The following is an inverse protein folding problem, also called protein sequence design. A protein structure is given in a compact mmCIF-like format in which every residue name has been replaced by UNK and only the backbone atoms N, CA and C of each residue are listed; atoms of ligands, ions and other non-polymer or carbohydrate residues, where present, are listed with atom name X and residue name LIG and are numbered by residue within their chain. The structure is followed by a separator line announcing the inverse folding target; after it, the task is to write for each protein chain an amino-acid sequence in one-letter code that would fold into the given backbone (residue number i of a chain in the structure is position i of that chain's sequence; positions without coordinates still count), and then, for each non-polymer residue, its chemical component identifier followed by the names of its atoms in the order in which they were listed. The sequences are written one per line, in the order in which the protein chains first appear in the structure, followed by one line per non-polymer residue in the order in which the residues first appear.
data_IF_648115497285
#
_entry.id   IF_648115497285
#
_cell.length_a   1.000
_cell.length_b   1.000
_cell.length_c   1.000
_cell.angle_alpha   90.00
_cell.angle_beta   90.00
_cell.angle_gamma   90.00
#
_symmetry.space_group_name_H-M   'P 1'
#
loop_
_entity.id
_entity.type
_entity.pdbx_description
1 polymer ?
#
# COMPACT_ATOMS: atom_id res chain seq x y z
N UNK A 1 8.41 15.98 6.30
CA UNK A 1 9.37 15.00 5.79
C UNK A 1 7.94 14.45 5.10
N UNK A 2 7.57 14.45 3.79
CA UNK A 2 6.90 13.66 3.25
C UNK A 2 6.90 13.21 1.85
N UNK A 3 8.05 12.98 1.44
CA UNK A 3 8.28 12.82 0.03
C UNK A 3 8.13 11.43 -0.62
N UNK A 4 8.67 10.33 0.19
CA UNK A 4 9.02 8.96 0.12
C UNK A 4 7.75 8.14 -0.59
N UNK A 5 6.58 8.72 0.27
CA UNK A 5 5.12 7.98 -0.07
C UNK A 5 4.79 8.43 -1.06
N UNK A 6 4.75 9.34 -2.46
CA UNK A 6 4.69 9.54 -3.57
C UNK A 6 5.10 8.40 -4.47
N UNK A 7 6.72 8.25 -4.96
CA UNK A 7 7.29 7.57 -5.47
C UNK A 7 7.00 5.66 -5.03
N UNK A 8 6.67 5.24 -3.89
CA UNK A 8 6.43 3.82 -3.81
C UNK A 8 4.97 3.48 -3.85
N UNK A 9 3.86 4.56 -3.81
CA UNK A 9 2.43 4.32 -4.31
C UNK A 9 2.46 4.04 -5.78
N UNK A 10 3.37 5.25 -6.48
CA UNK A 10 3.57 5.28 -7.87
C UNK A 10 3.79 4.06 -8.64
N UNK A 11 5.16 3.19 -7.94
CA UNK A 11 5.35 2.03 -8.63
C UNK A 11 4.60 0.88 -8.46
N UNK A 12 4.30 0.71 -6.88
CA UNK A 12 2.89 -0.01 -6.88
C UNK A 12 1.87 0.16 -7.51
N UNK A 13 1.36 1.41 -8.11
CA UNK A 13 0.35 1.16 -8.81
C UNK A 13 0.50 0.93 -10.07
N UNK A 14 1.83 1.03 -10.63
CA UNK A 14 2.30 0.53 -12.10
C UNK A 14 2.18 -0.82 -11.78
N UNK A 15 3.27 -1.28 -11.02
CA UNK A 15 2.95 -2.96 -11.32
C UNK A 15 1.47 -3.70 -10.71
N UNK A 16 0.40 -2.95 -10.14
CA UNK A 16 -0.64 -3.46 -10.30
C UNK A 16 -1.47 -3.04 -11.64
N UNK A 17 -0.97 -2.48 -12.41
CA UNK A 17 -1.71 -2.30 -13.45
C UNK A 17 -2.75 -0.69 -13.65
N UNK A 18 -2.74 -0.14 -12.27
CA UNK A 18 -4.02 0.67 -12.15
C UNK A 18 -3.31 1.86 -11.75
N UNK A 19 -4.04 3.02 -11.82
CA UNK A 19 -3.89 4.64 -11.55
C UNK A 19 -3.75 4.67 -9.96
N UNK A 20 -2.60 5.85 -9.52
CA UNK A 20 -2.57 6.19 -8.66
C UNK A 20 -3.47 6.48 -7.59
N UNK A 21 -4.93 7.29 -8.17
CA UNK A 21 -6.15 7.54 -7.53
C UNK A 21 -6.68 6.19 -7.65
N UNK A 22 -6.86 5.25 -7.97
CA UNK A 22 -7.77 3.98 -8.13
C UNK A 22 -7.02 3.38 -6.93
N UNK A 23 -5.61 3.42 -6.91
CA UNK A 23 -4.74 2.65 -5.62
C UNK A 23 -4.98 3.33 -4.37
N UNK A 24 -5.33 4.67 -4.48
CA UNK A 24 -5.12 5.43 -2.51
C UNK A 24 -6.80 5.41 -2.54
N UNK A 25 -7.85 5.22 -3.77
CA UNK A 25 -9.39 4.93 -3.10
C UNK A 25 -9.05 3.98 -2.34
N UNK A 26 -8.63 2.51 -2.87
CA UNK A 26 -8.81 1.32 -2.42
C UNK A 26 -8.18 0.91 -1.10
N UNK A 27 -6.63 1.76 -1.07
CA UNK A 27 -6.44 2.06 0.62
C UNK A 27 -6.99 2.52 1.19
N UNK A 28 -7.67 3.79 1.24
CA UNK A 28 -8.19 4.18 1.72
C UNK A 28 -10.00 3.56 2.07
N UNK A 29 -10.37 2.62 0.92
CA UNK A 29 -11.52 1.94 1.40
C UNK A 29 -11.10 0.73 2.42
N UNK A 30 -9.95 0.07 2.31
CA UNK A 30 -9.57 -0.86 3.11
C UNK A 30 -8.87 -0.67 4.46
N UNK A 31 -7.97 0.68 4.65
CA UNK A 31 -7.53 1.05 5.94
C UNK A 31 -7.68 2.53 6.12
N UNK A 32 -8.49 2.72 5.33
CA UNK A 32 -8.53 4.48 5.74
C UNK A 32 -7.34 5.28 5.99
N UNK A 33 -6.30 4.98 4.92
CA UNK A 33 -5.01 5.42 5.11
C UNK A 33 -4.14 5.19 3.81
N UNK A 34 -3.17 6.09 3.61
CA UNK A 34 -2.00 5.11 1.91
C UNK A 34 -1.25 4.34 2.46
N UNK A 35 -1.09 3.42 1.81
CA UNK A 35 -0.18 2.50 1.66
C UNK A 35 1.21 2.41 2.65
N UNK A 36 1.77 3.48 2.56
CA UNK A 36 3.05 4.20 3.45
C UNK A 36 2.46 4.02 4.89
N UNK A 37 1.58 4.99 5.25
CA UNK A 37 0.84 5.19 6.80
C UNK A 37 0.47 4.04 7.01
N UNK A 38 -0.56 2.88 6.76
CA UNK A 38 -0.61 1.71 6.91
C UNK A 38 0.81 0.53 7.03
N UNK A 39 1.68 0.87 6.30
CA UNK A 39 2.95 -0.13 6.45
C UNK A 39 3.59 0.42 7.69
N UNK A 40 4.14 1.48 7.86
CA UNK A 40 4.47 2.14 8.72
C UNK A 40 3.23 1.90 10.29
N UNK A 41 2.57 2.49 10.40
CA UNK A 41 1.36 1.79 11.53
C UNK A 41 1.56 0.25 12.00
N UNK A 42 1.29 -0.90 10.57
CA UNK A 42 1.58 -2.38 11.04
C UNK A 42 2.61 -2.87 11.55
N UNK A 43 3.72 -1.96 10.53
CA UNK A 43 5.46 -1.79 11.07
C UNK A 43 5.85 -1.93 12.34
N UNK A 44 5.48 -0.62 12.95
CA UNK A 44 5.16 0.03 14.27
C UNK A 44 6.69 1.11 14.18
N UNK A 45 6.96 1.52 15.42
CA UNK A 45 7.73 2.57 15.15
C UNK A 45 9.46 2.21 15.47
N UNK A 46 9.30 0.90 15.96
CA UNK A 46 11.09 0.12 16.21
C UNK A 46 11.18 -0.91 15.00
N UNK A 47 9.91 -0.66 14.05
CA UNK A 47 9.83 -1.68 12.50
C UNK A 47 11.67 -1.43 11.91
N UNK A 48 12.61 -2.52 12.21
CA UNK A 48 13.72 -2.79 11.31
C UNK A 48 12.96 -2.93 9.37
N UNK A 49 13.64 -2.23 8.57
CA UNK A 49 13.41 -2.62 7.63
C UNK A 49 13.29 -4.04 6.84
N UNK A 50 13.56 -5.46 7.77
CA UNK A 50 13.20 -6.43 6.97
C UNK A 50 11.37 -6.32 7.48
N UNK A 51 10.89 -5.82 8.34
CA UNK A 51 9.42 -5.93 8.82
C UNK A 51 8.97 -5.28 8.00
N UNK A 52 9.26 -3.91 7.81
CA UNK A 52 8.85 -3.32 7.01
C UNK A 52 8.55 -3.82 5.35
N UNK A 53 9.71 -5.01 5.24
CA UNK A 53 9.63 -5.21 3.72
C UNK A 53 8.54 -6.45 3.29
N UNK A 54 8.37 -7.39 4.90
CA UNK A 54 7.52 -8.35 5.46
C UNK A 54 5.89 -7.22 4.87
N UNK A 55 5.61 -6.34 6.04
CA UNK A 55 4.15 -5.89 5.65
C UNK A 55 3.83 -4.97 4.17
N UNK A 56 4.77 -4.62 3.72
CA UNK A 56 4.76 -4.15 2.10
C UNK A 56 4.17 -5.24 0.89
N UNK A 57 4.34 -6.61 1.60
CA UNK A 57 3.98 -7.64 0.91
C UNK A 57 2.79 -8.12 0.85
N UNK A 58 2.67 -7.87 2.19
CA UNK A 58 1.20 -8.78 3.23
C UNK A 58 -0.11 -7.54 2.71
N UNK A 59 0.68 -6.66 2.70
CA UNK A 59 -0.54 -4.96 2.27
C UNK A 59 -0.80 -5.27 0.48
N UNK A 60 0.26 -5.41 -0.27
CA UNK A 60 0.53 -5.68 -1.43
C UNK A 60 -0.39 -7.08 -1.90
N UNK A 61 -0.33 -8.02 -1.33
CA UNK A 61 -1.79 -9.29 -0.82
C UNK A 61 -3.35 -8.74 -1.34
N UNK A 62 -3.10 -7.74 -0.25
CA UNK A 62 -4.43 -7.36 0.22
C UNK A 62 -4.99 -6.75 -1.08
N UNK A 63 -4.25 -5.65 -1.44
CA UNK A 63 -4.48 -4.97 -2.69
C UNK A 63 -4.81 -5.54 -3.75
N UNK A 64 -4.24 -6.74 -3.91
CA UNK A 64 -4.03 -7.77 -5.24
C UNK A 64 -5.91 -8.14 -5.17
N UNK A 65 -6.11 -8.62 -3.85
CA UNK A 65 -7.05 -9.05 -3.67
C UNK A 65 -8.45 -8.47 -3.84
N UNK A 66 -7.81 -7.50 -2.99
CA UNK A 66 -9.44 -6.39 -2.95
C UNK A 66 -9.34 -5.89 -4.57
N UNK A 67 -8.74 -5.91 -5.37
CA UNK A 67 -8.62 -5.52 -6.96
C UNK A 67 -9.18 -6.56 -7.74
N UNK A 68 -8.98 -7.96 -7.07
CA UNK A 68 -9.83 -9.00 -7.66
C UNK A 68 -11.57 -8.82 -7.74
N UNK A 69 -11.55 -9.08 -6.02
CA UNK A 69 -13.23 -8.70 -5.66
C UNK A 69 -13.60 -7.54 -6.46
N UNK A 70 -13.20 -6.43 -6.21
CA UNK A 70 -13.88 -5.69 -7.10
C UNK A 70 -14.26 -5.55 -8.45
N UNK A 71 -13.75 -6.52 -9.25
CA UNK A 71 -13.48 -6.71 -10.74
C UNK A 71 -14.88 -7.45 -11.57
N UNK A 72 -16.09 -7.80 -10.35
CA UNK A 72 -17.39 -8.74 -10.45
C UNK A 72 -18.14 -7.61 -11.02
#
# INVERSE_FOLDING_TARGET
MAERSGLTEHRLAQRLGISRERLADISYRLWNGTFSEVRDHRAGPDANQQKKGRISRELRTELEKALADGND
#
